data_IF_001915270538
#
_entry.id   IF_001915270538
#
_cell.length_a   1.000
_cell.length_b   1.000
_cell.length_c   1.000
_cell.angle_alpha   90.00
_cell.angle_beta   90.00
_cell.angle_gamma   90.00
#
_symmetry.space_group_name_H-M   'P 1'
#
loop_
_entity.id
_entity.type
_entity.pdbx_description
1 polymer ?
#
# COMPACT_ATOMS: atom_id res chain seq x y z
N UNK A 1 -41.57 0.34 -19.34
CA UNK A 1 -41.35 1.74 -18.34
C UNK A 1 -40.56 1.01 -16.90
N UNK A 2 -39.80 0.69 -17.03
CA UNK A 2 -39.56 -0.13 -15.55
C UNK A 2 -38.96 1.37 -14.96
N UNK A 3 -39.49 1.82 -14.13
CA UNK A 3 -38.91 3.17 -12.79
C UNK A 3 -37.86 2.12 -12.25
N UNK A 4 -36.48 2.68 -12.11
CA UNK A 4 -35.50 2.34 -10.98
C UNK A 4 -36.26 2.13 -10.10
N UNK A 5 -36.47 1.32 -8.79
CA UNK A 5 -36.83 1.64 -7.66
C UNK A 5 -35.95 2.03 -6.47
N UNK A 6 -35.85 3.25 -6.62
CA UNK A 6 -34.80 3.94 -5.75
C UNK A 6 -35.86 3.78 -4.34
N UNK A 7 -35.93 2.94 -3.54
CA UNK A 7 -36.18 2.46 -2.37
C UNK A 7 -35.06 3.32 -1.45
N UNK A 8 -34.99 4.22 -0.77
CA UNK A 8 -34.43 4.56 0.70
C UNK A 8 -35.81 4.13 1.61
N UNK A 9 -35.77 2.99 2.12
CA UNK A 9 -36.60 2.62 3.36
C UNK A 9 -36.11 3.36 4.42
N UNK A 10 -36.43 3.89 5.65
CA UNK A 10 -36.24 4.17 6.46
C UNK A 10 -35.83 2.86 7.37
N UNK A 11 -34.75 2.59 7.44
CA UNK A 11 -34.47 1.17 8.74
C UNK A 11 -33.11 1.73 9.13
N UNK A 12 -33.63 1.92 10.81
CA UNK A 12 -33.05 2.82 12.26
C UNK A 12 -31.33 2.23 12.54
N UNK A 13 -30.55 1.96 11.26
CA UNK A 13 -29.35 1.67 11.07
C UNK A 13 -28.27 2.75 10.49
N UNK A 14 -27.30 3.21 11.03
CA UNK A 14 -26.59 3.83 10.01
C UNK A 14 -25.54 3.62 9.03
N UNK A 15 -26.38 3.15 8.35
CA UNK A 15 -25.83 3.03 6.88
C UNK A 15 -25.48 4.08 5.87
N UNK A 16 -23.90 3.90 4.98
CA UNK A 16 -23.73 4.71 4.39
C UNK A 16 -23.53 4.23 3.12
N UNK A 17 -24.37 4.90 1.98
CA UNK A 17 -24.84 4.32 0.69
C UNK A 17 -24.20 5.60 -0.09
N UNK A 18 -23.25 5.34 -0.87
CA UNK A 18 -23.19 6.55 -2.14
C UNK A 18 -24.43 6.43 -2.97
N UNK A 19 -24.75 7.29 -3.67
CA UNK A 19 -26.19 7.97 -4.33
C UNK A 19 -26.13 7.11 -5.66
N UNK A 20 -25.66 6.03 -6.31
CA UNK A 20 -24.80 5.64 -7.34
C UNK A 20 -25.09 4.39 -7.33
N UNK A 21 -25.78 3.84 -5.83
CA UNK A 21 -25.62 2.49 -5.60
C UNK A 21 -26.77 1.93 -6.03
N UNK A 22 -26.92 0.59 -7.02
CA UNK A 22 -28.22 -0.79 -7.18
C UNK A 22 -28.16 -1.87 -6.33
N UNK A 23 -28.89 -2.78 -6.21
CA UNK A 23 -28.71 -3.52 -5.36
C UNK A 23 -29.30 -4.67 -6.16
N UNK A 24 -28.65 -6.25 -5.91
CA UNK A 24 -29.46 -6.89 -6.58
C UNK A 24 -30.50 -7.38 -5.90
N UNK A 25 -31.48 -8.49 -6.75
CA UNK A 25 -33.00 -8.76 -6.19
C UNK A 25 -32.97 -9.79 -5.14
N UNK A 26 -32.36 -9.74 -4.33
CA UNK A 26 -32.53 -11.09 -3.00
C UNK A 26 -32.18 -9.66 -1.69
N UNK A 27 -32.49 -10.78 -0.43
CA UNK A 27 -32.45 -9.66 0.47
C UNK A 27 -30.99 -9.06 1.55
N UNK A 28 -30.38 -8.20 1.25
CA UNK A 28 -29.60 -7.70 1.49
C UNK A 28 -28.77 -7.30 3.06
N UNK A 29 -30.51 -6.74 3.32
CA UNK A 29 -30.03 -5.77 4.56
C UNK A 29 -30.13 -6.39 6.00
N UNK A 30 -29.97 -7.54 5.97
CA UNK A 30 -29.47 -8.80 7.10
C UNK A 30 -28.30 -9.03 7.50
N UNK A 31 -27.78 -9.72 5.85
CA UNK A 31 -26.54 -10.04 6.23
C UNK A 31 -25.43 -9.25 6.31
N UNK A 32 -25.28 -8.29 5.71
CA UNK A 32 -24.88 -6.95 5.90
C UNK A 32 -24.72 -6.59 7.46
N UNK A 33 -25.67 -6.33 7.92
CA UNK A 33 -25.76 -5.94 9.81
C UNK A 33 -25.94 -7.43 10.75
N UNK A 34 -25.76 -8.51 10.42
CA UNK A 34 -25.72 -9.52 11.44
C UNK A 34 -24.23 -9.96 11.92
N UNK A 35 -22.99 -9.25 11.24
CA UNK A 35 -21.82 -9.16 11.90
C UNK A 35 -21.83 -8.17 13.00
N UNK A 36 -22.41 -6.85 12.81
CA UNK A 36 -22.29 -5.99 13.91
C UNK A 36 -23.04 -5.90 14.83
N UNK A 37 -24.52 -7.01 14.85
CA UNK A 37 -25.05 -7.70 15.68
C UNK A 37 -24.27 -8.45 16.98
N UNK A 38 -23.38 -9.00 16.26
CA UNK A 38 -22.68 -9.90 16.97
C UNK A 38 -21.82 -9.21 17.53
N UNK A 39 -20.97 -8.48 17.02
CA UNK A 39 -20.12 -7.52 17.73
C UNK A 39 -19.96 -6.46 17.11
N UNK A 40 -20.41 -5.31 17.81
CA UNK A 40 -20.70 -4.04 17.87
C UNK A 40 -19.22 -3.29 17.23
N UNK A 41 -18.09 -3.73 17.54
CA UNK A 41 -16.73 -2.86 17.12
C UNK A 41 -16.54 -3.73 15.49
N UNK A 42 -17.01 -4.45 14.68
CA UNK A 42 -16.79 -4.48 13.41
C UNK A 42 -17.40 -3.07 12.49
N UNK A 43 -17.35 -2.80 11.50
CA UNK A 43 -17.16 -2.27 10.41
C UNK A 43 -17.26 -3.24 8.87
N UNK A 44 -18.26 -3.37 8.47
CA UNK A 44 -18.52 -4.27 7.39
C UNK A 44 -19.20 -3.34 6.21
N UNK A 45 -18.37 -4.10 5.25
CA UNK A 45 -19.04 -3.07 3.88
C UNK A 45 -18.97 -4.51 3.12
N UNK A 46 -19.37 -4.07 1.75
CA UNK A 46 -20.62 -5.34 0.69
C UNK A 46 -18.86 -5.43 -0.18
N UNK A 47 -19.04 -6.39 -1.10
CA UNK A 47 -18.36 -6.78 -2.60
C UNK A 47 -18.74 -5.48 -3.61
N UNK A 48 -18.55 -4.78 -3.44
CA UNK A 48 -18.86 -3.41 -4.71
C UNK A 48 -18.16 -3.93 -5.95
N UNK A 49 -19.72 -4.05 -6.61
CA UNK A 49 -19.90 -4.51 -7.92
C UNK A 49 -19.29 -3.57 -8.87
N UNK A 50 -19.19 -3.46 -10.14
CA UNK A 50 -19.24 -2.39 -11.69
C UNK A 50 -20.60 -2.12 -12.02
N UNK A 51 -21.06 -1.27 -11.93
CA UNK A 51 -21.97 -0.54 -13.14
C UNK A 51 -21.43 0.46 -14.10
N UNK A 52 -21.67 -0.22 -14.97
CA UNK A 52 -20.87 0.29 -16.53
C UNK A 52 -21.29 1.76 -16.49
N UNK A 53 -20.02 2.85 -16.22
CA UNK A 53 -21.16 4.31 -16.48
C UNK A 53 -21.21 4.43 -18.01
N UNK A 54 -21.07 3.65 -19.38
CA UNK A 54 -21.75 3.51 -20.47
C UNK A 54 -22.78 3.47 -20.83
N UNK A 55 -23.01 1.64 -20.59
CA UNK A 55 -24.07 0.61 -20.34
C UNK A 55 -24.88 0.52 -19.35
N UNK A 56 -24.80 1.03 -18.28
CA UNK A 56 -25.63 0.92 -16.84
C UNK A 56 -25.67 -0.94 -16.56
N UNK A 57 -24.72 -1.67 -17.60
CA UNK A 57 -24.81 -3.07 -16.64
C UNK A 57 -23.85 -3.29 -16.01
N UNK A 58 -24.22 -4.27 -15.04
CA UNK A 58 -24.11 -4.19 -13.68
C UNK A 58 -23.11 -5.51 -13.75
N UNK A 59 -21.64 -5.91 -13.25
CA UNK A 59 -20.61 -6.61 -13.59
C UNK A 59 -20.27 -6.91 -12.14
N UNK A 60 -19.98 -8.31 -11.93
CA UNK A 60 -20.25 -8.93 -10.55
C UNK A 60 -18.35 -8.87 -10.42
N UNK A 61 -17.74 -8.11 -9.41
CA UNK A 61 -16.30 -8.34 -9.54
C UNK A 61 -15.90 -9.09 -8.91
N UNK A 62 -14.39 -9.23 -8.46
CA UNK A 62 -13.98 -10.58 -7.92
C UNK A 62 -14.25 -10.62 -6.62
N UNK A 63 -14.86 -11.62 -6.00
CA UNK A 63 -14.63 -11.73 -3.90
C UNK A 63 -13.47 -11.97 -3.30
N UNK A 64 -12.60 -12.10 -4.31
CA UNK A 64 -11.04 -12.48 -3.80
C UNK A 64 -10.05 -11.02 -3.77
N UNK A 65 -11.07 -10.03 -3.61
CA UNK A 65 -10.46 -8.73 -3.62
C UNK A 65 -10.64 -8.09 -2.22
N UNK A 66 -9.20 -7.09 -2.13
CA UNK A 66 -9.35 -6.77 -0.46
C UNK A 66 -8.67 -5.00 -1.33
N UNK A 67 -9.36 -3.84 0.22
CA UNK A 67 -8.78 -2.70 0.23
C UNK A 67 -7.61 -2.94 0.71
N UNK A 68 -6.65 -2.02 -0.02
CA UNK A 68 -5.28 -1.61 0.45
C UNK A 68 -5.20 -0.60 0.25
N UNK A 69 -3.72 0.62 0.28
CA UNK A 69 -2.82 1.78 -0.43
C UNK A 69 -2.07 1.32 -0.45
N UNK A 70 -1.26 2.27 -1.59
CA UNK A 70 0.27 2.12 -1.23
C UNK A 70 0.89 3.62 -0.45
N UNK A 71 2.71 4.07 -0.58
CA UNK A 71 2.94 4.88 0.50
C UNK A 71 2.54 6.89 0.17
N UNK A 72 1.83 7.08 -1.22
CA UNK A 72 0.87 7.97 -1.55
C UNK A 72 -0.38 7.86 -0.78
N UNK A 73 -0.60 7.15 0.09
CA UNK A 73 -2.19 7.05 0.22
C UNK A 73 -3.52 7.07 -0.56
N UNK A 74 -2.94 6.52 -1.66
CA UNK A 74 -4.61 6.42 -2.59
C UNK A 74 -4.69 5.08 -2.61
N UNK A 75 -6.13 4.34 -2.15
CA UNK A 75 -6.97 3.28 -2.40
C UNK A 75 -6.69 2.72 -3.32
N UNK A 76 -6.12 1.68 -3.53
CA UNK A 76 -6.44 0.38 -4.50
C UNK A 76 -7.07 -0.74 -3.83
N UNK A 77 -7.15 -1.77 -4.82
CA UNK A 77 -8.07 -3.03 -5.08
C UNK A 77 -6.32 -4.13 -4.95
N UNK A 78 -6.59 -4.95 -4.13
CA UNK A 78 -5.44 -5.89 -3.98
C UNK A 78 -5.99 -7.66 -3.93
N UNK A 79 -5.35 -7.90 -4.62
CA UNK A 79 -5.93 -9.64 -4.95
C UNK A 79 -5.35 -10.29 -3.02
N UNK A 80 -6.04 -10.86 -2.43
CA UNK A 80 -5.84 -11.97 -1.86
C UNK A 80 -4.60 -12.58 -2.32
N UNK A 81 -3.89 -13.18 -1.16
CA UNK A 81 -2.83 -13.79 -1.25
C UNK A 81 -3.38 -15.45 -1.72
N UNK A 82 -2.07 -16.21 -2.31
CA UNK A 82 -2.49 -17.29 -2.91
C UNK A 82 -3.10 -18.22 -1.41
N UNK A 83 -2.55 -18.29 -0.04
CA UNK A 83 -3.00 -19.38 0.68
C UNK A 83 -4.26 -18.74 1.23
N UNK A 84 -4.81 -17.27 1.35
CA UNK A 84 -5.87 -16.98 1.75
C UNK A 84 -6.78 -17.33 0.78
N UNK A 85 -6.92 -17.21 -0.49
CA UNK A 85 -7.50 -17.83 -1.32
C UNK A 85 -7.45 -19.20 -1.32
N UNK A 86 -6.84 -20.15 -1.10
CA UNK A 86 -7.19 -21.66 -0.90
C UNK A 86 -8.12 -21.99 0.42
N UNK A 87 -7.56 -21.44 0.85
CA UNK A 87 -8.21 -21.46 2.83
C UNK A 87 -10.19 -21.14 2.41
N UNK A 88 -9.76 -19.79 1.42
CA UNK A 88 -11.37 -19.39 1.37
C UNK A 88 -12.03 -20.45 0.73
N UNK A 89 -11.39 -21.59 -0.09
CA UNK A 89 -12.23 -22.51 -1.33
C UNK A 89 -13.04 -22.99 -0.48
N UNK A 90 -13.14 -23.57 0.98
CA UNK A 90 -13.72 -24.49 1.71
C UNK A 90 -15.05 -23.87 2.22
N UNK A 91 -14.71 -22.19 2.39
CA UNK A 91 -15.89 -21.47 2.51
C UNK A 91 -15.80 -19.97 2.17
N UNK A 92 -16.54 -19.84 0.43
CA UNK A 92 -16.01 -18.25 -0.15
C UNK A 92 -17.07 -17.82 0.30
N UNK A 93 -17.97 -17.82 1.68
CA UNK A 93 -18.69 -16.71 1.94
C UNK A 93 -18.53 -16.45 3.37
N UNK A 94 -17.42 -16.78 3.82
CA UNK A 94 -16.59 -16.01 4.92
C UNK A 94 -16.16 -14.76 4.84
N UNK A 95 -16.40 -13.86 6.15
CA UNK A 95 -15.72 -12.55 5.84
C UNK A 95 -14.35 -12.63 5.48
N UNK A 96 -13.84 -11.13 4.75
CA UNK A 96 -12.57 -11.36 4.77
C UNK A 96 -12.20 -9.72 5.43
N UNK A 97 -11.25 -10.25 6.25
CA UNK A 97 -10.57 -8.91 7.06
C UNK A 97 -9.65 -8.11 6.07
N UNK A 98 -10.27 -6.45 5.80
CA UNK A 98 -9.49 -5.26 4.83
C UNK A 98 -8.86 -4.86 5.77
N UNK A 99 -7.24 -4.40 5.33
CA UNK A 99 -6.59 -3.40 5.96
C UNK A 99 -7.59 -1.87 5.70
N UNK A 100 -8.18 -1.56 4.67
CA UNK A 100 -8.83 -0.31 4.46
C UNK A 100 -10.05 -0.22 3.60
N UNK A 101 -10.91 0.12 3.64
CA UNK A 101 -11.80 0.27 2.77
C UNK A 101 -12.55 1.34 2.14
N UNK A 102 -13.04 1.50 0.98
CA UNK A 102 -13.16 2.12 -0.46
C UNK A 102 -13.87 3.54 0.76
N UNK A 103 -14.56 3.67 1.34
CA UNK A 103 -15.37 4.55 2.38
C UNK A 103 -16.78 4.95 1.91
N UNK A 104 -17.04 4.34 1.08
CA UNK A 104 -17.83 4.59 0.43
C UNK A 104 -19.71 4.61 0.71
N UNK A 105 -19.03 3.01 1.27
CA UNK A 105 -20.31 1.54 1.12
C UNK A 105 -19.48 1.11 2.61
N UNK A 106 -20.82 1.02 3.69
CA UNK A 106 -20.32 0.44 5.11
C UNK A 106 -21.56 0.40 6.26
N UNK A 107 -21.37 -0.23 6.55
CA UNK A 107 -22.40 -0.15 8.08
C UNK A 107 -21.51 -0.33 9.14
N UNK A 108 -21.94 0.43 10.32
CA UNK A 108 -21.10 0.48 11.91
C UNK A 108 -22.28 0.59 12.50
N UNK A 109 -22.46 0.08 13.88
CA UNK A 109 -22.94 0.36 14.99
C UNK A 109 -22.76 2.17 15.18
N UNK A 110 -24.35 2.32 15.38
CA UNK A 110 -24.33 4.03 15.49
C UNK A 110 -23.42 4.45 16.89
N UNK A 111 -23.95 3.63 18.35
CA UNK A 111 -23.19 4.27 19.04
C UNK A 111 -21.24 3.69 19.37
N UNK A 112 -21.04 3.19 18.40
CA UNK A 112 -19.45 2.47 17.91
C UNK A 112 -19.05 3.71 17.31
N UNK A 113 -19.63 4.36 16.29
CA UNK A 113 -19.26 5.42 15.53
C UNK A 113 -19.09 6.93 16.23
N UNK A 114 -20.40 7.18 17.06
CA UNK A 114 -20.04 8.30 18.16
C UNK A 114 -18.75 8.20 18.95
N UNK A 115 -19.04 6.46 19.75
CA UNK A 115 -17.77 6.58 20.27
C UNK A 115 -16.14 6.46 19.90
N UNK A 116 -16.27 6.25 18.38
CA UNK A 116 -14.73 6.81 17.83
C UNK A 116 -14.92 8.05 17.19
N UNK A 117 -15.93 9.26 17.61
CA UNK A 117 -15.57 10.20 17.28
C UNK A 117 -15.88 10.47 16.13
N UNK A 118 -17.07 9.99 15.30
CA UNK A 118 -17.47 10.45 14.20
C UNK A 118 -16.51 10.48 13.26
N UNK A 119 -16.79 11.59 11.85
CA UNK A 119 -15.83 11.55 11.03
C UNK A 119 -14.85 12.62 11.43
N UNK A 120 -14.08 13.07 11.08
CA UNK A 120 -12.92 14.46 10.99
C UNK A 120 -13.79 15.44 10.40
N UNK A 121 -14.27 16.38 11.38
CA UNK A 121 -15.44 17.57 10.64
C UNK A 121 -14.67 18.55 9.88
N UNK A 122 -13.05 18.63 10.26
CA UNK A 122 -12.24 19.67 9.67
C UNK A 122 -11.70 19.11 8.07
N UNK A 123 -12.23 17.66 8.02
CA UNK A 123 -12.24 17.56 6.66
C UNK A 123 -12.43 17.84 5.58
N UNK A 124 -11.88 18.52 4.13
CA UNK A 124 -13.31 18.80 3.43
C UNK A 124 -13.66 18.28 2.07
N UNK A 125 -14.81 18.38 1.51
CA UNK A 125 -15.43 17.95 0.55
C UNK A 125 -15.12 16.27 0.31
N UNK A 126 -14.03 15.88 -0.15
CA UNK A 126 -14.11 14.37 -0.51
C UNK A 126 -12.56 14.32 -0.28
N UNK A 127 -12.47 12.77 -0.06
CA UNK A 127 -10.94 12.34 -0.24
C UNK A 127 -10.24 12.08 1.26
N UNK A 128 -9.51 11.13 1.77
CA UNK A 128 -8.76 10.97 2.80
C UNK A 128 -9.92 10.27 3.88
N UNK A 129 -11.25 10.49 3.91
CA UNK A 129 -12.30 10.12 5.08
C UNK A 129 -11.77 8.44 5.13
N UNK A 130 -11.36 7.80 4.11
CA UNK A 130 -11.54 6.41 3.96
C UNK A 130 -10.34 6.01 4.87
N UNK A 131 -9.51 6.82 4.66
CA UNK A 131 -8.20 6.68 5.21
C UNK A 131 -8.14 6.35 6.94
N UNK A 132 -8.48 7.68 7.06
CA UNK A 132 -8.82 7.48 8.41
C UNK A 132 -9.47 6.89 9.23
N UNK A 133 -10.88 6.82 8.80
CA UNK A 133 -11.56 6.01 9.51
C UNK A 133 -11.18 3.96 9.86
N UNK A 134 -10.44 4.27 8.48
CA UNK A 134 -9.94 2.51 8.43
C UNK A 134 -8.77 1.79 9.86
N UNK A 135 -7.52 3.39 9.26
CA UNK A 135 -6.60 3.40 10.50
C UNK A 135 -7.11 3.67 12.06
N UNK A 136 -8.55 4.19 12.46
CA UNK A 136 -8.61 4.69 13.40
C UNK A 136 -9.54 3.49 13.94
N UNK A 137 -10.56 2.60 13.36
CA UNK A 137 -11.28 1.41 14.10
C UNK A 137 -10.41 0.29 14.01
N UNK A 138 -9.17 0.31 13.38
CA UNK A 138 -7.93 -0.61 13.69
C UNK A 138 -7.41 -0.64 14.56
N UNK A 139 -6.55 0.58 14.73
CA UNK A 139 -6.05 1.22 15.89
C UNK A 139 -6.27 0.92 17.11
N UNK A 140 -7.65 1.65 17.01
CA UNK A 140 -8.68 1.16 18.57
C UNK A 140 -9.75 0.92 18.82
N UNK A 141 -9.38 -0.88 18.19
CA UNK A 141 -9.63 -2.01 18.43
C UNK A 141 -10.94 -2.66 18.08
N UNK A 142 -11.00 -2.19 17.12
CA UNK A 142 -12.26 -2.70 16.12
C UNK A 142 -11.72 -3.77 14.92
N UNK A 143 -12.54 -3.54 13.85
CA UNK A 143 -11.86 -4.16 12.34
C UNK A 143 -12.83 -3.90 11.67
N UNK A 144 -12.69 -3.72 10.39
CA UNK A 144 -12.84 -3.69 8.97
C UNK A 144 -13.17 -4.90 7.77
N UNK A 145 -14.09 -5.74 7.51
CA UNK A 145 -14.54 -6.79 7.19
C UNK A 145 -15.34 -6.55 5.66
N UNK A 146 -15.20 -7.37 4.65
CA UNK A 146 -15.55 -7.34 3.35
C UNK A 146 -16.44 -8.73 3.40
N UNK A 147 -18.14 -7.77 3.35
CA UNK A 147 -18.80 -9.84 3.63
C UNK A 147 -19.17 -9.89 1.96
N UNK A 148 -19.10 -11.30 1.28
CA UNK A 148 -18.96 -11.48 0.09
C UNK A 148 -20.56 -12.06 -0.21
N UNK A 149 -21.31 -12.26 0.39
CA UNK A 149 -22.36 -12.13 0.30
C UNK A 149 -23.49 -11.53 0.10
N UNK A 150 -22.91 -10.23 0.73
CA UNK A 150 -23.36 -8.57 0.84
C UNK A 150 -22.86 -8.25 -0.58
N UNK A 151 -23.91 -8.02 -1.65
CA UNK A 151 -23.20 -7.26 -2.81
C UNK A 151 -23.94 -5.87 -3.22
N UNK A 152 -23.23 -4.74 -3.84
CA UNK A 152 -24.10 -3.21 -4.18
C UNK A 152 -23.09 -3.20 -5.56
N UNK A 153 -24.09 -3.11 -6.58
CA UNK A 153 -23.15 -2.12 -7.75
C UNK A 153 -23.28 -0.54 -7.81
N UNK A 154 -21.75 -0.37 -7.86
CA UNK A 154 -21.67 1.72 -7.81
C UNK A 154 -20.89 1.28 -9.48
N UNK A 155 -21.48 2.74 -9.90
CA UNK A 155 -21.39 3.57 -10.62
C UNK A 155 -19.82 3.77 -10.72
N UNK A 156 -18.42 3.76 -11.24
CA UNK A 156 -17.03 4.09 -11.23
C UNK A 156 -17.50 5.32 -12.06
N UNK A 157 -16.84 6.31 -12.03
CA UNK A 157 -16.62 7.40 -12.59
C UNK A 157 -15.13 7.84 -13.03
N UNK A 158 -14.67 8.43 -14.09
CA UNK A 158 -13.39 8.65 -14.36
C UNK A 158 -13.01 9.97 -13.91
N UNK A 159 -13.96 11.24 -13.45
CA UNK A 159 -13.78 12.29 -12.98
C UNK A 159 -14.60 12.53 -11.93
N UNK A 160 -14.55 13.33 -10.74
CA UNK A 160 -15.49 14.05 -9.98
C UNK A 160 -16.38 15.29 -10.44
N UNK A 161 -17.96 14.74 -10.74
CA UNK A 161 -18.58 15.84 -11.23
C UNK A 161 -18.80 17.31 -10.43
N UNK A 162 -17.84 18.07 -8.80
CA UNK A 162 -18.11 18.53 -8.33
C UNK A 162 -16.91 19.63 -8.36
N UNK A 163 -17.14 20.89 -7.74
CA UNK A 163 -15.82 21.40 -7.87
C UNK A 163 -14.98 21.22 -6.29
N UNK A 164 -14.14 21.80 -6.31
CA UNK A 164 -12.99 21.71 -5.12
C UNK A 164 -12.56 23.02 -5.52
N UNK A 165 -12.85 23.78 -3.74
CA UNK A 165 -11.99 24.85 -4.01
C UNK A 165 -10.62 24.59 -3.66
N UNK A 166 -9.82 25.55 -4.15
CA UNK A 166 -8.09 24.95 -3.93
C UNK A 166 -7.91 23.97 -4.91
N UNK A 167 -8.56 23.34 -5.87
CA UNK A 167 -8.13 22.14 -6.50
C UNK A 167 -8.43 20.66 -5.85
N UNK A 168 -8.97 19.87 -6.83
CA UNK A 168 -9.06 18.34 -5.81
C UNK A 168 -7.66 18.16 -5.50
N UNK A 169 -6.47 18.26 -5.72
CA UNK A 169 -5.21 17.74 -5.03
C UNK A 169 -4.87 18.06 -4.06
N UNK A 170 -5.15 19.88 -3.98
CA UNK A 170 -4.92 20.08 -2.87
C UNK A 170 -6.08 20.02 -1.51
N UNK A 171 -7.47 19.96 -2.15
CA UNK A 171 -8.59 19.37 -0.60
C UNK A 171 -7.81 17.69 -0.69
N UNK A 172 -7.53 16.77 -1.46
CA UNK A 172 -7.37 15.34 -1.53
C UNK A 172 -5.84 15.73 -0.38
N UNK A 173 -4.82 16.68 -0.45
CA UNK A 173 -3.89 16.40 0.06
C UNK A 173 -3.52 16.69 1.12
N UNK A 174 -4.67 17.83 1.96
CA UNK A 174 -5.15 18.58 3.07
C UNK A 174 -5.47 17.50 3.86
N UNK A 175 -6.81 16.77 3.42
CA UNK A 175 -7.56 15.58 4.44
C UNK A 175 -6.40 14.08 4.32
N UNK A 176 -5.60 13.87 3.59
CA UNK A 176 -5.03 12.76 3.87
C UNK A 176 -3.45 13.24 4.82
N UNK A 177 -3.15 14.84 4.71
CA UNK A 177 -2.15 14.59 5.78
C UNK A 177 -2.86 14.86 7.22
N UNK A 178 -4.10 15.27 7.57
CA UNK A 178 -5.13 15.46 8.44
C UNK A 178 -4.85 13.48 9.03
N UNK A 179 -5.20 12.68 8.45
CA UNK A 179 -5.06 11.63 8.77
C UNK A 179 -3.67 11.24 9.03
N UNK A 180 -2.46 11.33 8.05
CA UNK A 180 -1.46 10.64 8.78
C UNK A 180 -0.87 11.53 9.63
N UNK A 181 -1.45 12.70 9.89
CA UNK A 181 -0.18 13.23 11.30
C UNK A 181 -0.99 12.94 12.35
N UNK A 182 -1.99 12.45 12.22
CA UNK A 182 -2.76 11.56 13.55
C UNK A 182 -2.45 10.59 14.01
N UNK A 183 -2.51 9.42 13.02
CA UNK A 183 -2.58 7.95 13.06
C UNK A 183 -1.78 7.54 12.41
N UNK A 184 -0.37 7.52 11.87
CA UNK A 184 0.93 7.14 10.73
C UNK A 184 2.10 6.95 12.19
N UNK A 185 2.03 7.88 13.17
CA UNK A 185 3.49 8.20 13.78
C UNK A 185 4.39 8.71 13.12
N UNK A 186 5.60 8.25 12.90
CA UNK A 186 6.31 8.54 12.61
C UNK A 186 6.54 7.98 10.83
N UNK A 187 5.52 6.90 10.52
CA UNK A 187 5.50 6.49 9.10
C UNK A 187 4.57 7.57 8.22
N UNK A 188 4.32 8.62 8.45
CA UNK A 188 4.16 10.14 7.91
C UNK A 188 4.90 10.45 7.16
N UNK A 189 6.37 10.09 7.24
CA UNK A 189 7.59 10.72 6.33
C UNK A 189 7.52 9.97 4.92
N UNK A 190 7.06 8.47 4.97
CA UNK A 190 6.98 7.73 3.80
C UNK A 190 5.83 8.59 2.48
N UNK A 191 5.09 8.64 3.30
CA UNK A 191 4.24 9.44 2.74
C UNK A 191 4.19 10.65 2.58
N UNK A 192 5.19 11.37 2.89
CA UNK A 192 5.54 12.89 2.28
C UNK A 192 6.75 12.53 1.47
N UNK A 193 7.54 11.37 1.27
CA UNK A 193 8.54 10.63 0.94
C UNK A 193 7.77 10.48 -0.84
N UNK A 194 6.47 9.98 -0.97
CA UNK A 194 6.16 9.40 -2.00
C UNK A 194 5.44 10.85 -2.79
N UNK A 195 4.60 11.63 -1.72
CA UNK A 195 3.98 13.08 -2.46
C UNK A 195 4.74 14.33 -1.57
N UNK A 196 5.83 14.54 -1.97
CA UNK A 196 6.68 15.60 -1.48
C UNK A 196 5.96 16.92 -1.30
N UNK A 197 4.96 17.24 -2.13
CA UNK A 197 4.03 18.42 -2.21
C UNK A 197 3.10 19.07 -1.00
N UNK A 198 2.88 17.65 -0.72
CA UNK A 198 1.95 17.74 0.57
C UNK A 198 2.38 18.15 1.76
N UNK A 199 3.66 18.25 2.36
CA UNK A 199 4.32 18.93 2.99
C UNK A 199 4.31 20.45 3.26
N UNK A 200 3.84 21.06 2.36
CA UNK A 200 3.50 22.37 2.08
C UNK A 200 1.94 22.77 2.02
N UNK A 201 0.87 21.52 2.51
CA UNK A 201 0.13 22.33 2.54
C UNK A 201 -0.70 22.48 3.53
N UNK A 202 -1.69 23.29 3.82
CA UNK A 202 -1.65 23.47 5.38
C UNK A 202 -2.86 22.65 5.59
N UNK A 203 -3.10 21.84 7.10
CA UNK A 203 -3.89 20.69 7.08
C UNK A 203 -4.48 21.31 8.52
N UNK A 204 -4.81 22.38 8.83
CA UNK A 204 -5.44 23.08 9.79
C UNK A 204 -5.08 22.48 11.43
N UNK A 205 -5.77 22.86 12.27
CA UNK A 205 -5.48 22.35 14.25
C UNK A 205 -6.01 20.47 13.57
N UNK A 206 -5.37 19.91 14.00
CA UNK A 206 -5.87 18.44 14.62
C UNK A 206 -5.72 17.86 15.95
N UNK A 207 -5.33 18.69 17.41
CA UNK A 207 -5.14 18.59 18.14
C UNK A 207 -6.34 17.38 19.25
N UNK A 208 -8.14 18.11 18.38
CA UNK A 208 -9.04 17.59 18.87
C UNK A 208 -8.89 15.74 18.57
N UNK A 209 -8.34 15.45 17.54
CA UNK A 209 -7.99 14.00 16.76
C UNK A 209 -6.94 13.76 17.67
N UNK A 210 -6.23 13.78 18.14
CA UNK A 210 -5.03 13.55 18.69
C UNK A 210 -5.51 13.17 19.99
N UNK A 211 -6.38 14.15 20.84
CA UNK A 211 -6.54 13.81 22.08
C UNK A 211 -7.64 12.58 22.58
N UNK A 212 -8.55 12.79 21.28
CA UNK A 212 -9.15 11.05 21.03
C UNK A 212 -8.32 10.37 20.71
N UNK A 213 -7.47 10.14 19.61
CA UNK A 213 -6.34 9.08 19.86
C UNK A 213 -5.80 8.82 21.47
N UNK A 214 -5.72 9.70 21.59
CA UNK A 214 -5.34 9.37 23.37
C UNK A 214 -6.20 8.56 24.36
N UNK A 215 -7.60 8.85 24.49
CA UNK A 215 -8.47 9.08 24.88
C UNK A 215 -9.02 7.23 25.12
N UNK A 216 -8.82 7.00 23.20
CA UNK A 216 -9.17 5.42 22.86
C UNK A 216 -8.29 4.62 23.37
N UNK A 217 -6.95 5.23 23.91
CA UNK A 217 -6.13 4.64 24.13
C UNK A 217 -5.74 3.02 22.84
N UNK A 218 -5.04 4.05 21.93
CA UNK A 218 -5.35 3.24 20.29
C UNK A 218 -3.88 2.89 20.14
N UNK A 219 -3.74 1.91 19.52
CA UNK A 219 -2.19 1.10 19.37
C UNK A 219 -1.54 1.92 18.42
N UNK A 220 -0.20 1.74 18.20
CA UNK A 220 0.63 2.81 17.42
C UNK A 220 0.46 1.80 15.69
N UNK A 221 0.74 2.96 15.21
CA UNK A 221 0.82 2.48 13.21
C UNK A 221 1.83 0.91 13.31
N UNK A 222 2.54 1.19 13.86
CA UNK A 222 3.71 -0.23 13.55
C UNK A 222 2.72 -1.16 13.96
N UNK A 223 1.87 -1.41 15.02
CA UNK A 223 0.96 -2.65 15.02
C UNK A 223 0.28 -2.71 14.15
N UNK A 224 -0.31 -1.73 13.69
CA UNK A 224 -1.30 -0.94 12.14
C UNK A 224 -0.63 -2.61 11.45
N UNK A 225 0.37 -2.15 10.79
CA UNK A 225 1.78 -2.35 9.62
C UNK A 225 1.92 -4.03 9.96
N UNK A 226 2.41 -4.34 11.51
CA UNK A 226 2.59 -5.85 11.35
C UNK A 226 1.45 -6.56 11.92
N UNK A 227 -0.02 -6.37 11.86
CA UNK A 227 -0.75 -7.38 12.50
C UNK A 227 -2.09 -7.29 11.32
N UNK A 228 -2.37 -5.88 10.90
CA UNK A 228 -3.53 -5.72 10.04
C UNK A 228 -3.15 -5.58 8.51
N UNK A 229 -2.42 -4.99 8.06
CA UNK A 229 -1.21 -4.79 6.68
C UNK A 229 0.13 -5.08 6.62
N UNK A 230 0.83 -6.26 6.95
CA UNK A 230 2.28 -6.47 6.97
C UNK A 230 2.40 -7.20 5.36
N UNK A 231 1.30 -6.89 4.46
CA UNK A 231 1.93 -7.06 3.21
C UNK A 231 2.43 -5.82 2.30
N UNK A 232 1.62 -4.13 3.02
CA UNK A 232 2.54 -2.99 2.77
C UNK A 232 3.91 -3.09 3.38
N UNK A 233 4.85 -3.66 1.74
CA UNK A 233 6.14 -3.16 2.32
C UNK A 233 6.30 -1.45 2.28
N UNK A 234 7.02 -1.95 3.29
CA UNK A 234 7.83 0.09 3.35
C UNK A 234 8.94 0.17 2.50
N UNK A 235 8.88 1.55 1.62
CA UNK A 235 9.70 2.10 1.02
C UNK A 235 11.02 2.02 1.50
N UNK A 236 12.53 1.85 0.49
CA UNK A 236 13.58 1.82 1.42
C UNK A 236 14.10 0.23 1.17
N UNK A 237 12.67 -0.81 1.51
CA UNK A 237 13.10 -2.21 1.07
C UNK A 237 12.85 -2.82 -0.15
N UNK A 238 12.65 -2.08 -1.30
CA UNK A 238 12.15 -2.29 -2.52
C UNK A 238 13.13 -1.97 -3.74
N UNK A 239 14.16 -2.84 -4.42
CA UNK A 239 14.90 -2.61 -5.42
C UNK A 239 14.34 -1.55 -6.18
N UNK A 240 15.38 -0.17 -6.94
CA UNK A 240 15.25 1.05 -7.69
C UNK A 240 15.49 0.46 -9.12
N UNK A 241 15.98 -1.27 -9.55
CA UNK A 241 16.18 -1.88 -10.96
C UNK A 241 16.67 -3.34 -10.50
N UNK A 242 16.43 -4.23 -11.34
CA UNK A 242 16.86 -5.67 -10.99
C UNK A 242 16.84 -6.14 -12.62
N UNK A 243 18.19 -6.48 -12.96
CA UNK A 243 18.32 -7.46 -14.15
C UNK A 243 20.26 -7.49 -14.13
N UNK A 244 20.58 -7.22 -15.10
CA UNK A 244 22.12 -7.84 -15.46
C UNK A 244 22.90 -6.80 -15.81
N UNK A 245 24.06 -6.75 -14.97
CA UNK A 245 25.05 -5.90 -15.32
C UNK A 245 26.13 -6.40 -16.54
N UNK A 246 25.70 -5.37 -17.65
CA UNK A 246 26.37 -6.03 -18.95
C UNK A 246 27.71 -4.90 -19.09
N UNK A 247 28.76 -5.91 -19.83
CA UNK A 247 29.82 -4.65 -20.77
C UNK A 247 29.72 -5.65 -21.96
N UNK A 248 29.55 -5.24 -23.23
CA UNK A 248 29.59 -5.95 -23.91
C UNK A 248 28.87 -7.31 -23.74
N UNK A 249 29.66 -8.29 -24.65
CA UNK A 249 28.58 -9.45 -24.52
C UNK A 249 29.10 -9.94 -22.81
N UNK A 250 29.84 -9.53 -21.55
CA UNK A 250 29.94 -9.89 -20.63
C UNK A 250 29.09 -9.36 -19.63
N UNK A 251 28.93 -10.41 -18.68
CA UNK A 251 27.50 -9.56 -17.36
C UNK A 251 28.76 -10.50 -16.08
N UNK A 252 28.42 -9.55 -15.27
CA UNK A 252 28.47 -9.52 -14.18
C UNK A 252 28.01 -10.93 -13.55
N UNK A 253 29.09 -11.51 -12.68
CA UNK A 253 28.70 -13.21 -12.20
C UNK A 253 28.99 -13.53 -10.58
N UNK A 254 28.24 -13.91 -10.48
CA UNK A 254 28.81 -14.27 -8.78
C UNK A 254 29.77 -15.69 -9.17
N UNK A 255 29.26 -15.98 -10.03
CA UNK A 255 30.40 -17.68 -10.67
C UNK A 255 30.23 -18.41 -9.11
N UNK A 256 28.55 -18.20 -9.00
CA UNK A 256 28.38 -19.61 -6.99
C UNK A 256 29.04 -19.48 -6.72
N UNK A 257 29.56 -18.31 -5.97
CA UNK A 257 30.38 -18.13 -4.88
C UNK A 257 29.56 -17.91 -3.70
N UNK A 258 29.83 -17.49 -2.62
CA UNK A 258 29.15 -17.63 -1.02
C UNK A 258 30.04 -16.13 -1.12
N UNK A 259 29.37 -15.52 0.04
CA UNK A 259 29.37 -14.51 1.12
C UNK A 259 31.12 -14.81 1.55
N UNK A 260 31.55 -13.43 1.26
CA UNK A 260 33.40 -13.05 1.34
C UNK A 260 33.91 -13.29 0.60
N UNK A 261 33.51 -13.96 -0.69
CA UNK A 261 33.97 -14.14 -2.23
C UNK A 261 33.97 -13.22 -2.96
N UNK A 262 35.08 -13.48 -4.26
CA UNK A 262 35.24 -12.00 -5.34
C UNK A 262 34.29 -12.68 -5.98
N UNK A 263 33.74 -11.68 -7.21
CA UNK A 263 32.72 -11.83 -7.91
C UNK A 263 33.70 -11.47 -9.46
N UNK A 264 32.99 -12.31 -10.45
CA UNK A 264 33.83 -12.84 -11.58
C UNK A 264 32.78 -12.05 -12.92
N UNK A 265 33.56 -12.17 -14.40
CA UNK A 265 32.44 -11.68 -15.25
C UNK A 265 32.44 -13.36 -16.15
N UNK A 266 31.31 -13.29 -16.89
CA UNK A 266 30.91 -14.76 -17.44
C UNK A 266 29.81 -14.07 -19.12
N UNK A 267 29.67 -15.00 -19.41
CA UNK A 267 28.93 -14.70 -21.41
C UNK A 267 27.80 -14.27 -20.24
N UNK A 268 27.35 -13.09 -20.96
CA UNK A 268 25.77 -13.00 -21.04
C UNK A 268 24.63 -14.26 -20.66
N UNK A 269 24.02 -14.81 -20.26
CA UNK A 269 23.11 -16.02 -20.36
C UNK A 269 22.15 -15.59 -20.37
N UNK A 270 21.20 -14.55 -19.83
CA UNK A 270 19.96 -13.84 -19.56
C UNK A 270 18.95 -14.57 -19.39
N UNK A 271 19.31 -15.94 -18.41
CA UNK A 271 18.63 -16.69 -17.52
C UNK A 271 18.41 -16.22 -16.15
N UNK A 272 19.18 -15.17 -15.45
CA UNK A 272 19.02 -14.51 -14.20
C UNK A 272 20.28 -15.11 -13.69
N UNK A 273 19.52 -15.85 -12.57
CA UNK A 273 20.45 -16.35 -11.59
C UNK A 273 22.00 -15.42 -11.01
N UNK A 274 22.60 -16.44 -11.25
CA UNK A 274 24.31 -15.80 -10.69
C UNK A 274 24.40 -14.46 -11.64
N UNK A 275 23.82 -14.19 -12.76
CA UNK A 275 23.79 -12.68 -13.24
C UNK A 275 23.02 -11.68 -13.15
N UNK A 276 22.42 -12.44 -12.29
CA UNK A 276 20.66 -11.18 -11.78
C UNK A 276 21.40 -10.36 -10.81
N UNK A 277 21.40 -9.12 -10.86
CA UNK A 277 21.67 -7.75 -10.09
C UNK A 277 20.84 -6.76 -9.76
N UNK A 278 20.36 -6.03 -8.76
CA UNK A 278 19.86 -5.04 -8.18
C UNK A 278 19.82 -4.15 -7.64
N UNK A 279 20.02 -2.78 -8.17
CA UNK A 279 20.51 -1.54 -7.51
C UNK A 279 19.34 -1.14 -6.69
N UNK A 280 19.83 -0.72 -5.18
CA UNK A 280 19.08 -0.30 -4.23
C UNK A 280 18.41 1.28 -4.52
N UNK A 281 17.60 1.85 -3.55
CA UNK A 281 17.48 3.13 -3.60
C UNK A 281 18.52 3.98 -3.15
N UNK A 282 19.57 3.43 -2.26
CA UNK A 282 20.32 4.15 -0.91
C UNK A 282 21.86 3.66 -2.44
N UNK A 283 21.95 2.99 -3.77
CA UNK A 283 22.94 3.22 -4.40
C UNK A 283 23.84 1.77 -4.44
N UNK A 284 23.44 0.88 -3.43
CA UNK A 284 23.87 -0.13 -3.35
C UNK A 284 23.62 -1.18 -4.48
N UNK A 285 24.93 -2.18 -4.62
CA UNK A 285 24.43 -3.06 -5.51
C UNK A 285 24.62 -4.59 -5.31
N UNK A 286 23.82 -4.81 -5.23
CA UNK A 286 23.31 -6.34 -4.69
C UNK A 286 22.84 -7.77 -5.31
N UNK A 287 23.12 -8.77 -4.77
CA UNK A 287 22.88 -10.01 -5.54
C UNK A 287 21.88 -10.86 -4.58
N UNK A 288 20.70 -11.19 -4.10
CA UNK A 288 19.92 -11.78 -3.10
C UNK A 288 20.27 -10.98 -1.78
N UNK A 289 21.03 -11.39 -0.78
CA UNK A 289 21.43 -11.07 0.63
C UNK A 289 22.97 -10.34 0.80
N UNK A 290 23.60 -10.41 -0.56
CA UNK A 290 24.88 -9.67 -0.51
C UNK A 290 25.16 -8.48 -1.33
N UNK A 291 26.02 -7.94 -1.04
CA UNK A 291 26.43 -6.52 -1.51
C UNK A 291 27.52 -6.09 -2.31
N UNK A 292 27.78 -6.22 -2.94
CA UNK A 292 29.50 -5.29 -4.00
C UNK A 292 29.67 -4.31 -3.07
N UNK A 293 30.97 -5.08 -2.64
CA UNK A 293 32.03 -4.49 -1.44
C UNK A 293 33.34 -4.54 -1.81
N UNK A 294 33.93 -3.00 -1.74
CA UNK A 294 35.45 -2.73 -1.52
C UNK A 294 35.96 -2.79 -0.28
N UNK A 295 36.57 -3.67 -0.21
CA UNK A 295 37.35 -4.01 1.08
C UNK A 295 38.94 -2.88 1.61
N UNK A 296 38.97 -2.53 0.80
CA UNK A 296 40.39 -1.31 0.55
C UNK A 296 40.13 -0.47 -0.70
N UNK A 297 40.08 0.69 -0.50
CA UNK A 297 40.19 2.00 -1.38
C UNK A 297 41.94 1.52 -2.60
N UNK A 298 42.58 0.35 -2.69
CA UNK A 298 44.22 0.48 -3.19
C UNK A 298 43.89 0.18 -4.56
N UNK A 299 43.97 0.87 -5.37
CA UNK A 299 44.45 -0.09 -6.85
C UNK A 299 44.46 -0.81 -7.06
N UNK A 300 43.86 -1.85 -7.77
CA UNK A 300 43.51 -3.55 -7.86
C UNK A 300 42.92 -4.33 -7.16
N UNK A 301 42.71 -3.43 -6.29
CA UNK A 301 41.59 -4.39 -4.79
C UNK A 301 40.32 -4.96 -5.55
N UNK A 302 40.55 -6.72 -5.24
CA UNK A 302 39.30 -7.18 -6.21
C UNK A 302 37.86 -6.52 -5.29
N UNK A 303 36.57 -6.75 -6.06
CA UNK A 303 35.38 -6.67 -5.51
C UNK A 303 34.81 -7.71 -4.40
N UNK A 304 34.46 -8.07 -3.45
CA UNK A 304 34.08 -8.80 -2.68
C UNK A 304 32.45 -9.07 -2.54
N UNK A 305 31.59 -10.15 -2.16
CA UNK A 305 30.93 -9.69 -2.18
C UNK A 305 30.08 -10.14 -0.10
N UNK A 306 29.55 -9.25 0.73
CA UNK A 306 29.45 -9.24 1.83
C UNK A 306 27.75 -8.70 2.19
N UNK A 307 27.45 -8.78 3.56
CA UNK A 307 26.21 -9.25 3.64
C UNK A 307 26.00 -7.22 4.14
N UNK A 308 24.52 -6.96 3.15
CA UNK A 308 24.51 -5.88 3.51
C UNK A 308 23.72 -5.08 4.88
N UNK A 309 25.15 -4.85 5.16
CA UNK A 309 25.12 -4.11 6.77
C UNK A 309 24.68 -3.26 6.97
N UNK A 310 25.00 -1.91 5.47
CA UNK A 310 25.15 -0.50 5.56
C UNK A 310 26.44 -0.19 5.97
N UNK A 311 27.38 -0.55 5.85
CA UNK A 311 28.81 -0.88 6.05
C UNK A 311 29.90 0.24 5.62
N UNK A 312 30.93 0.71 5.69
CA UNK A 312 31.75 1.33 5.19
C UNK A 312 32.25 0.63 3.98
N UNK A 313 32.33 0.52 2.82
CA UNK A 313 33.07 0.28 1.94
C UNK A 313 31.74 -0.22 0.27
N UNK A 314 30.65 -0.04 1.28
CA UNK A 314 29.95 -0.66 -0.05
C UNK A 314 29.66 0.03 -0.94
N UNK A 315 29.56 -0.48 -2.23
CA UNK A 315 29.74 0.23 -3.98
C UNK A 315 28.43 0.80 -3.86
N UNK A 316 28.11 2.40 -4.32
CA UNK A 316 27.27 2.81 -4.67
C UNK A 316 27.13 3.50 -6.38
N UNK A 317 26.03 3.62 -6.24
CA UNK A 317 25.74 4.07 -8.16
C UNK A 317 26.74 5.75 -8.25
N UNK A 318 26.26 6.40 -7.29
CA UNK A 318 27.47 7.73 -7.13
C UNK A 318 29.16 7.26 -7.30
N UNK A 319 29.68 6.08 -6.82
CA UNK A 319 31.19 6.09 -6.61
C UNK A 319 30.82 5.15 -8.32
N UNK A 320 30.04 4.34 -8.56
CA UNK A 320 30.23 4.04 -10.23
C UNK A 320 29.97 5.09 -11.23
N UNK A 321 29.26 6.24 -10.94
CA UNK A 321 29.57 7.25 -11.92
C UNK A 321 30.09 8.27 -11.93
N UNK A 322 30.40 8.49 -10.72
CA UNK A 322 31.66 10.26 -10.41
C UNK A 322 32.96 9.97 -10.48
N UNK A 323 33.45 8.78 -10.49
CA UNK A 323 35.12 8.56 -10.49
C UNK A 323 35.45 7.94 -11.80
N UNK A 324 36.45 8.36 -12.78
CA UNK A 324 36.80 7.62 -13.65
C UNK A 324 37.45 6.10 -13.28
N UNK A 325 37.51 5.81 -12.09
CA UNK A 325 37.47 4.68 -11.42
C UNK A 325 36.61 3.49 -12.39
N UNK A 326 35.56 3.58 -12.64
CA UNK A 326 34.86 2.56 -13.01
C UNK A 326 34.63 2.09 -14.55
N UNK A 327 35.47 2.98 -15.24
CA UNK A 327 35.23 3.11 -16.74
C UNK A 327 36.03 1.85 -17.50
N UNK A 328 36.48 1.03 -16.62
CA UNK A 328 37.80 0.22 -17.28
C UNK A 328 37.59 -1.45 -16.50
N UNK A 329 36.33 -1.29 -15.65
CA UNK A 329 35.88 -2.56 -15.11
C UNK A 329 35.78 -3.68 -15.92
N UNK A 330 36.23 -4.76 -16.22
CA UNK A 330 36.43 -5.95 -16.85
C UNK A 330 37.01 -5.69 -17.30
N UNK A 331 38.86 -5.95 -17.70
CA UNK A 331 39.47 -6.42 -17.65
C UNK A 331 39.56 -8.28 -17.72
N UNK A 332 39.94 -8.79 -18.64
CA UNK A 332 39.52 -10.25 -19.13
C UNK A 332 39.29 -11.00 -18.08
N UNK A 333 39.49 -11.26 -16.90
CA UNK A 333 39.51 -12.36 -16.03
C UNK A 333 39.13 -11.68 -14.32
N UNK A 334 39.00 -10.28 -14.19
CA UNK A 334 38.88 -9.84 -12.78
C UNK A 334 38.13 -8.59 -12.88
N UNK A 335 36.79 -8.32 -11.34
CA UNK A 335 36.91 -7.10 -11.21
C UNK A 335 37.13 -6.25 -10.09
N UNK A 336 38.31 -5.41 -10.54
CA UNK A 336 39.07 -4.80 -9.08
C UNK A 336 38.94 -2.92 -9.60
N UNK A 337 39.14 -2.16 -8.28
CA UNK A 337 39.15 -1.18 -8.36
C UNK A 337 40.23 -0.34 -9.27
N UNK A 338 39.76 0.71 -9.95
CA UNK A 338 41.20 1.71 -10.65
C UNK A 338 40.82 2.87 -10.50
N UNK A 339 41.82 3.72 -10.66
CA UNK A 339 42.03 5.38 -9.84
C UNK A 339 41.25 6.12 -10.92
#
# INVERSE_FOLDING_TARGET
KRTPLWKTENLVDNKRLAALCGFPPSLHANILTTPCLQDKTRVVCPVIDVISMDTFEYIGASADLRGGFDWNLVFKWEYLTAEERAQRKRDPTASIRTPMIAGGLFVIDRAYFDRLGKYDMMMDVWGGENLEISFRVWQCGGSLEIIPCSRVGHVFRKRHPYTFPGGSGNVFARNTRRAAEVWMDDYKEYYYTAVPLARNVPFGNIQDRLDLRSKLQCKPFKWYLDHVYPQLKLPGLVPVSSGTLRQGTMCLDTMGHLVDSTVGVYLCHDTGGNQEWTLTQDGHIKHHDVCLTLPDYQKGTPLVMKMCEGLDGQVTEQCYQHSAVFRRVLLPNRVTYMQ
#
